data_IF_178832683288
#
_entry.id   IF_178832683288
#
_cell.length_a   1.000
_cell.length_b   1.000
_cell.length_c   1.000
_cell.angle_alpha   90.00
_cell.angle_beta   90.00
_cell.angle_gamma   90.00
#
_symmetry.space_group_name_H-M   'P 1'
#
loop_
_entity.id
_entity.type
_entity.pdbx_description
1 polymer ?
#
# COMPACT_ATOMS: atom_id res chain seq x y z
N UNK A 1 10.27 1.89 -5.59
CA UNK A 1 9.50 2.58 -4.78
C UNK A 1 9.96 4.29 -4.82
N UNK A 2 10.51 4.37 -5.25
CA UNK A 2 10.96 6.12 -5.32
C UNK A 2 9.78 6.29 -6.24
N UNK A 3 9.03 6.14 -7.39
CA UNK A 3 7.69 6.27 -8.06
C UNK A 3 6.77 6.33 -6.81
N UNK A 4 6.52 5.06 -6.18
CA UNK A 4 5.15 4.86 -5.26
C UNK A 4 5.22 5.97 -3.82
N UNK A 5 6.89 6.55 -3.56
CA UNK A 5 6.88 7.43 -2.78
C UNK A 5 6.09 9.48 -3.29
N UNK A 6 6.51 9.52 -4.78
CA UNK A 6 6.24 10.48 -5.46
C UNK A 6 4.62 10.21 -5.13
N UNK A 7 4.03 9.15 -5.74
CA UNK A 7 2.49 8.88 -5.58
C UNK A 7 1.86 9.36 -4.17
N UNK A 8 2.72 8.76 -2.79
CA UNK A 8 2.26 8.92 -1.29
C UNK A 8 1.99 10.37 -1.54
N UNK A 9 3.20 11.55 -1.77
CA UNK A 9 3.01 12.80 -1.50
C UNK A 9 1.12 13.32 -1.88
N UNK A 10 0.65 12.68 -2.90
CA UNK A 10 -0.19 13.33 -3.20
C UNK A 10 -1.75 13.00 -2.41
N UNK A 11 -0.96 12.56 -1.41
CA UNK A 11 -2.51 12.63 -0.34
C UNK A 11 -1.91 13.39 0.58
N UNK A 12 -0.86 14.74 0.39
CA UNK A 12 -0.92 15.87 1.60
C UNK A 12 -1.71 16.60 0.74
N UNK A 13 -2.25 17.31 -0.39
CA UNK A 13 -2.73 17.85 -0.89
C UNK A 13 -4.07 17.49 -0.05
N UNK A 14 -4.39 16.61 0.39
CA UNK A 14 -5.84 16.72 1.26
C UNK A 14 -5.70 16.22 2.60
N UNK A 15 -4.49 16.51 3.15
CA UNK A 15 -4.54 16.24 4.71
C UNK A 15 -4.72 14.61 4.85
N UNK A 16 -4.39 14.16 3.95
CA UNK A 16 -4.29 12.41 4.25
C UNK A 16 -3.18 12.03 4.52
N UNK A 17 -2.99 10.58 4.90
CA UNK A 17 -1.23 9.98 5.79
C UNK A 17 -1.19 9.94 4.12
N UNK A 18 0.22 10.24 3.98
CA UNK A 18 0.94 10.16 2.73
C UNK A 18 1.46 8.46 2.50
N UNK A 19 0.51 7.73 2.08
CA UNK A 19 0.68 6.03 2.00
C UNK A 19 0.40 6.10 0.45
N UNK A 20 1.30 5.70 -0.97
CA UNK A 20 1.29 5.14 -1.80
C UNK A 20 1.32 3.62 -2.07
N UNK A 21 0.90 3.60 -3.66
CA UNK A 21 0.97 2.56 -3.93
C UNK A 21 1.16 2.08 -5.49
N UNK A 22 1.53 1.31 -6.13
CA UNK A 22 1.99 1.41 -7.43
C UNK A 22 1.54 -0.52 -7.11
N UNK A 23 0.81 -0.52 -8.63
CA UNK A 23 1.29 -2.38 -9.55
C UNK A 23 1.83 -2.02 -10.54
N UNK A 24 2.77 -3.25 -11.09
CA UNK A 24 3.53 -3.19 -11.60
C UNK A 24 3.81 -4.91 -12.40
N UNK A 25 3.50 -4.59 -14.06
CA UNK A 25 3.64 -5.56 -14.78
C UNK A 25 4.29 -5.80 -15.78
N UNK A 26 5.52 -6.74 -15.72
CA UNK A 26 6.25 -6.88 -16.89
C UNK A 26 7.29 -5.98 -16.61
N UNK A 27 7.94 -5.16 -15.30
CA UNK A 27 8.34 -3.91 -15.51
C UNK A 27 8.11 -2.44 -15.79
N UNK A 28 6.39 -2.70 -16.01
CA UNK A 28 5.66 -1.46 -16.38
C UNK A 28 4.68 -0.88 -15.27
N UNK A 29 4.81 0.17 -14.93
CA UNK A 29 3.54 0.49 -13.79
C UNK A 29 2.48 0.63 -14.43
N UNK A 30 1.12 -0.03 -14.31
CA UNK A 30 0.10 -0.23 -14.79
C UNK A 30 -0.91 0.79 -13.67
N UNK A 31 -0.53 0.30 -12.63
CA UNK A 31 -1.55 1.56 -11.79
C UNK A 31 -0.87 1.84 -10.81
N UNK A 32 -1.60 2.73 -9.84
CA UNK A 32 -1.51 3.76 -8.71
C UNK A 32 -2.33 4.70 -8.11
N UNK A 33 -2.09 4.36 -6.76
CA UNK A 33 -3.15 4.77 -5.91
C UNK A 33 -2.38 5.67 -4.66
N UNK A 34 -3.33 6.49 -3.91
CA UNK A 34 -3.03 7.17 -2.88
C UNK A 34 -3.57 7.25 -1.71
N UNK A 35 -3.34 7.42 -0.30
CA UNK A 35 -4.60 7.56 0.32
C UNK A 35 -5.56 8.48 -0.01
N UNK A 36 -6.81 8.24 -0.17
CA UNK A 36 -7.97 9.35 -0.43
C UNK A 36 -9.47 8.88 0.37
N UNK A 37 -8.85 8.78 1.52
CA UNK A 37 -10.53 8.30 2.43
C UNK A 37 -11.01 9.40 3.14
N UNK A 38 -10.32 10.89 3.21
CA UNK A 38 -10.60 12.26 3.12
C UNK A 38 -11.50 12.37 2.36
N UNK A 39 -10.90 12.74 1.55
CA UNK A 39 -11.71 13.15 0.30
C UNK A 39 -12.95 12.27 -0.02
N UNK A 40 -12.99 11.27 -0.41
CA UNK A 40 -13.71 9.84 -0.76
C UNK A 40 -15.10 9.76 0.40
N UNK A 41 -14.72 9.95 1.73
CA UNK A 41 -15.36 10.03 3.20
C UNK A 41 -15.69 8.14 3.39
N UNK A 42 -14.52 7.53 3.03
CA UNK A 42 -14.77 5.98 2.39
C UNK A 42 -13.41 5.26 3.12
N UNK A 43 -13.85 4.39 4.79
CA UNK A 43 -12.26 4.43 4.84
C UNK A 43 -11.67 3.29 4.56
N UNK A 44 -12.34 2.65 3.62
CA UNK A 44 -11.37 1.53 2.50
C UNK A 44 -10.54 1.70 1.95
N UNK A 45 -11.00 3.45 1.01
CA UNK A 45 -9.83 3.59 0.33
C UNK A 45 -8.49 3.86 0.55
N UNK A 46 -7.60 3.14 0.78
CA UNK A 46 -6.44 3.59 1.47
C UNK A 46 -5.42 3.01 -0.44
N UNK A 47 -4.59 3.65 -0.08
CA UNK A 47 -3.67 3.26 -1.60
C UNK A 47 -3.47 2.13 -2.10
N UNK A 48 -3.30 1.06 -1.56
CA UNK A 48 -3.35 -0.19 -2.02
C UNK A 48 -4.79 -0.59 -2.71
N UNK A 49 -6.01 -0.44 -1.91
CA UNK A 49 -7.24 -0.50 -2.70
C UNK A 49 -7.13 -0.16 -3.80
N UNK A 50 -6.88 1.53 -3.66
CA UNK A 50 -7.14 2.21 -5.36
C UNK A 50 -6.11 1.21 -6.36
N UNK A 51 -5.12 1.24 -6.02
CA UNK A 51 -4.00 0.75 -7.15
C UNK A 51 -4.74 -0.82 -7.50
N UNK A 52 -4.69 -1.53 -6.93
CA UNK A 52 -5.44 -2.87 -6.96
C UNK A 52 -6.54 -3.06 -8.03
N UNK A 53 -7.70 -2.37 -7.80
CA UNK A 53 -8.93 -1.77 -8.55
C UNK A 53 -8.65 -1.11 -9.58
N UNK A 54 -7.74 -0.06 -10.19
CA UNK A 54 -7.39 0.56 -11.05
C UNK A 54 -6.69 -0.60 -11.64
N UNK A 55 -5.65 -1.50 -11.36
CA UNK A 55 -5.09 -2.49 -12.18
C UNK A 55 -5.68 -3.47 -12.64
N UNK A 56 -6.78 -4.32 -11.83
CA UNK A 56 -7.88 -4.64 -12.59
C UNK A 56 -8.34 -4.71 -13.39
N UNK A 57 -9.20 -3.22 -13.15
CA UNK A 57 -9.90 -2.68 -14.69
C UNK A 57 -9.26 -2.25 -15.87
N UNK A 58 -7.86 -1.79 -15.62
CA UNK A 58 -6.90 -1.90 -16.93
C UNK A 58 -6.40 -3.33 -17.76
N UNK A 59 -6.17 -4.43 -17.21
CA UNK A 59 -5.70 -5.94 -17.22
C UNK A 59 -7.57 -6.49 -17.92
N UNK A 60 -8.72 -5.72 -17.53
CA UNK A 60 -9.80 -6.63 -17.38
C UNK A 60 -9.95 -7.93 -16.91
N UNK A 61 -9.33 -8.41 -15.93
CA UNK A 61 -9.38 -9.41 -15.09
C UNK A 61 -8.94 -9.12 -13.25
N UNK A 62 -9.40 -9.41 -12.84
CA UNK A 62 -9.47 -9.66 -11.20
C UNK A 62 -7.98 -10.31 -10.34
N UNK A 63 -7.77 -11.28 -11.48
CA UNK A 63 -6.63 -11.89 -11.24
C UNK A 63 -5.18 -11.30 -11.53
N UNK A 64 -4.37 -10.98 -10.71
CA UNK A 64 -3.01 -10.10 -10.70
C UNK A 64 -1.92 -10.74 -10.77
N UNK A 65 -1.70 -12.04 -11.24
CA UNK A 65 -0.82 -13.15 -10.78
C UNK A 65 0.17 -12.58 -11.19
N UNK A 66 0.87 -11.73 -12.23
CA UNK A 66 2.10 -11.45 -12.92
C UNK A 66 2.18 -10.82 -11.97
N UNK A 67 1.57 -10.00 -11.05
CA UNK A 67 1.90 -8.66 -10.89
C UNK A 67 2.40 -8.77 -9.66
N UNK A 68 3.39 -7.43 -9.50
CA UNK A 68 3.98 -7.09 -8.30
C UNK A 68 3.31 -5.50 -7.74
N UNK A 69 2.58 -5.55 -6.48
CA UNK A 69 2.34 -4.78 -5.67
C UNK A 69 3.77 -3.58 -4.65
N UNK A 70 4.15 -2.31 -5.11
CA UNK A 70 4.79 -1.92 -3.85
C UNK A 70 3.61 -0.86 -3.60
N UNK A 71 4.15 -1.03 -2.11
CA UNK A 71 3.47 0.10 -1.12
C UNK A 71 4.59 1.04 0.29
N UNK A 72 4.41 2.14 0.17
CA UNK A 72 5.25 2.62 0.89
C UNK A 72 5.28 2.37 2.45
N UNK A 73 4.20 2.13 2.76
CA UNK A 73 3.90 1.46 3.97
C UNK A 73 3.41 -0.17 4.42
N UNK A 74 3.97 -0.94 5.48
CA UNK A 74 3.14 -2.08 5.85
C UNK A 74 1.85 -2.36 5.40
N UNK A 75 0.93 -2.92 4.16
CA UNK A 75 -0.34 -3.31 4.10
C UNK A 75 -1.25 -3.40 5.17
N UNK A 76 -2.09 -2.64 6.15
CA UNK A 76 -2.68 -3.67 6.78
C UNK A 76 -3.44 -4.46 6.41
N UNK A 77 -4.54 -5.12 8.00
CA UNK A 77 -5.17 -6.38 7.58
C UNK A 77 -6.23 -6.76 6.42
N UNK A 78 -6.53 -5.39 6.07
CA UNK A 78 -7.88 -5.07 4.80
C UNK A 78 -7.12 -4.98 3.66
N UNK A 79 -6.07 -4.42 3.35
CA UNK A 79 -5.12 -4.47 2.21
C UNK A 79 -4.68 -5.84 2.17
N UNK A 80 -3.54 -6.43 3.08
CA UNK A 80 -3.45 -7.76 3.15
C UNK A 80 -4.29 -8.93 2.62
N UNK A 81 -5.87 -8.77 2.64
CA UNK A 81 -6.57 -9.59 2.76
C UNK A 81 -6.72 -9.21 0.81
N UNK A 82 -6.91 -8.16 0.80
CA UNK A 82 -7.55 -7.84 -0.92
C UNK A 82 -6.07 -8.28 -2.07
N UNK A 83 -5.11 -8.07 -1.27
CA UNK A 83 -3.70 -8.62 -2.11
C UNK A 83 -4.09 -10.04 -2.78
N UNK A 84 -4.16 -10.32 -1.41
CA UNK A 84 -4.44 -12.34 -1.33
C UNK A 84 -5.55 -12.28 -2.70
N UNK A 85 -6.83 -11.91 -2.33
CA UNK A 85 -8.14 -12.02 -3.09
C UNK A 85 -7.95 -11.66 -4.46
N UNK A 86 -6.84 -10.53 -4.97
CA UNK A 86 -6.56 -10.19 -6.07
C UNK A 86 -5.00 -10.80 -6.63
N UNK A 87 -4.87 -12.13 -5.99
CA UNK A 87 -3.79 -12.91 -6.32
C UNK A 87 -2.77 -12.20 -6.59
N UNK A 88 -1.87 -11.36 -6.41
CA UNK A 88 -0.66 -10.50 -6.23
C UNK A 88 0.32 -11.81 -6.17
N UNK A 89 1.31 -11.63 -7.02
CA UNK A 89 2.41 -12.37 -6.69
C UNK A 89 3.52 -12.21 -5.70
N UNK A 90 3.60 -10.93 -5.66
CA UNK A 90 4.77 -10.06 -4.58
C UNK A 90 4.35 -8.90 -4.44
N UNK A 91 4.93 -8.54 -2.61
CA UNK A 91 4.77 -7.02 -2.43
C UNK A 91 6.00 -6.82 -1.96
N UNK A 92 6.24 -5.92 -2.45
CA UNK A 92 7.54 -5.01 -2.04
C UNK A 92 7.08 -3.35 -0.89
N UNK A 93 7.84 -3.34 0.35
CA UNK A 93 6.69 -2.21 1.33
C UNK A 93 8.55 -2.07 1.69
N UNK A 94 8.30 -0.45 2.01
CA UNK A 94 9.08 0.72 2.40
C UNK A 94 9.23 0.13 3.94
N UNK A 95 8.36 0.12 4.77
CA UNK A 95 8.36 0.94 5.99
C UNK A 95 7.46 -0.59 7.20
N UNK A 96 7.81 -0.63 8.51
CA UNK A 96 6.63 -1.97 9.12
C UNK A 96 5.65 -0.79 9.80
N UNK A 97 4.51 -1.36 10.08
CA UNK A 97 3.35 -0.39 10.55
C UNK A 97 3.38 -1.41 11.88
N UNK A 98 3.97 -1.00 13.19
CA UNK A 98 3.39 -1.73 14.19
C UNK A 98 2.22 -1.69 14.80
N UNK A 99 1.33 -1.24 14.88
CA UNK A 99 -0.14 -1.13 15.24
C UNK A 99 -0.98 -1.68 14.06
N UNK A 100 -0.77 -1.35 12.75
CA UNK A 100 -2.36 -2.13 12.11
C UNK A 100 -1.12 -2.74 10.54
N UNK A 101 -0.24 -2.92 10.88
CA UNK A 101 0.69 -4.08 9.69
C UNK A 101 -0.26 -5.62 9.84
N UNK A 102 -0.53 -5.72 8.74
CA UNK A 102 -1.31 -7.11 8.63
C UNK A 102 0.19 -8.28 8.05
N UNK A 103 1.07 -8.19 7.36
CA UNK A 103 2.48 -8.74 6.85
C UNK A 103 3.06 -8.89 7.75
N UNK A 104 4.01 -8.82 8.88
CA UNK A 104 5.11 -9.06 9.54
C UNK A 104 4.34 -8.56 10.71
N UNK A 105 4.00 -7.24 11.25
CA UNK A 105 4.03 -6.64 12.45
C UNK A 105 2.89 -6.97 13.43
N UNK A 106 1.86 -7.83 12.75
CA UNK A 106 0.62 -8.58 13.35
C UNK A 106 0.34 -9.89 12.50
N UNK A 107 -0.77 -9.78 12.19
CA UNK A 107 -1.26 -10.91 11.67
C UNK A 107 -0.89 -12.11 11.21
N UNK A 108 0.15 -11.35 10.36
CA UNK A 108 1.27 -12.45 9.32
C UNK A 108 0.37 -12.83 8.33
N UNK A 109 -0.34 -12.03 7.83
CA UNK A 109 -1.65 -12.92 6.87
C UNK A 109 -1.04 -13.73 5.54
N UNK A 110 0.10 -13.62 5.33
CA UNK A 110 0.76 -13.80 4.12
C UNK A 110 1.34 -15.24 4.60
N UNK A 111 1.85 -15.67 5.44
CA UNK A 111 2.33 -16.67 6.47
C UNK A 111 1.04 -17.87 6.66
N UNK A 112 0.21 -17.50 6.62
CA UNK A 112 -0.90 -18.50 6.82
C UNK A 112 -0.89 -19.57 5.72
N UNK A 113 -0.69 -21.05 5.62
CA UNK A 113 -0.79 -21.70 5.22
C UNK A 113 -1.91 -22.58 4.36
N UNK A 114 -3.01 -22.34 4.97
CA UNK A 114 -3.88 -22.86 4.47
C UNK A 114 -4.95 -22.38 3.58
N UNK A 115 -3.99 -21.02 2.85
CA UNK A 115 -4.41 -20.23 2.21
C UNK A 115 -4.54 -21.04 0.75
N UNK A 116 -5.37 -20.68 -0.26
CA UNK A 116 -5.16 -21.26 -1.47
C UNK A 116 -4.32 -20.21 -2.89
N UNK A 117 -3.72 -19.37 -2.19
CA UNK A 117 -2.58 -18.41 -2.66
C UNK A 117 -1.90 -18.29 -1.55
N UNK A 118 -0.43 -18.20 -2.34
CA UNK A 118 0.54 -17.25 -1.58
C UNK A 118 1.05 -16.05 -2.11
N UNK A 119 1.57 -15.09 -0.85
CA UNK A 119 2.20 -14.19 -1.71
C UNK A 119 3.85 -13.80 -0.60
N UNK A 120 4.43 -13.58 -2.03
CA UNK A 120 5.95 -13.31 -1.68
C UNK A 120 6.05 -11.73 -1.24
N UNK A 121 7.02 -11.00 -0.03
CA UNK A 121 6.95 -10.34 0.35
C UNK A 121 8.41 -9.63 0.81
N UNK A 122 9.37 -8.28 0.58
CA UNK A 122 10.57 -7.83 0.79
C UNK A 122 9.82 -6.47 1.68
N UNK A 123 10.35 -5.84 2.42
CA UNK A 123 10.58 -4.37 2.48
C UNK A 123 11.96 -3.71 3.22
N UNK A 124 11.79 -2.49 3.66
CA UNK A 124 12.84 -1.99 4.22
C UNK A 124 13.17 -1.44 3.00
N UNK A 125 12.84 -1.07 1.76
CA UNK A 125 13.20 -0.36 1.06
C UNK A 125 12.84 1.43 1.07
N UNK A 126 14.06 1.94 1.20
CA UNK A 126 13.54 3.46 1.03
C UNK A 126 13.08 3.64 2.89
N UNK A 127 13.27 3.19 3.51
CA UNK A 127 12.43 3.06 5.05
C UNK A 127 12.84 4.06 5.59
N UNK A 128 14.02 4.79 5.42
CA UNK A 128 14.56 6.21 6.32
C UNK A 128 13.41 7.24 5.72
N UNK A 129 13.61 7.34 4.41
CA UNK A 129 12.80 8.24 3.64
C UNK A 129 11.58 8.31 4.14
N UNK A 130 10.63 7.01 3.97
CA UNK A 130 9.64 6.91 4.59
C UNK A 130 9.33 7.39 5.61
N UNK A 131 9.71 6.94 6.37
CA UNK A 131 9.84 6.91 8.04
C UNK A 131 9.66 8.72 8.34
N UNK A 132 10.87 9.30 7.27
CA UNK A 132 10.80 10.51 7.54
C UNK A 132 9.33 11.30 7.03
N UNK A 133 8.90 11.37 5.80
CA UNK A 133 7.61 11.44 5.60
C UNK A 133 6.36 11.35 6.57
N UNK A 134 6.89 10.16 6.79
CA UNK A 134 5.27 10.20 7.83
C UNK A 134 5.41 10.53 8.54
N UNK A 135 6.62 10.86 9.59
CA UNK A 135 6.89 11.24 11.20
C UNK A 135 6.50 13.01 10.54
N UNK A 136 7.02 13.76 9.65
CA UNK A 136 6.67 15.16 9.16
C UNK A 136 5.33 15.39 9.02
N UNK A 137 4.88 14.49 8.55
CA UNK A 137 3.33 14.58 8.53
C UNK A 137 1.89 14.29 9.94
N UNK A 138 2.89 13.02 10.65
CA UNK A 138 2.01 13.44 11.67
C UNK A 138 2.20 14.66 12.84
N UNK A 139 3.65 14.89 12.56
CA UNK A 139 4.03 16.13 13.63
C UNK A 139 3.22 17.54 13.34
N UNK A 140 2.88 17.44 11.76
CA UNK A 140 2.22 18.89 11.46
C UNK A 140 0.44 18.42 11.51
N UNK A 141 0.11 17.56 11.73
CA UNK A 141 -1.32 17.00 12.04
C UNK A 141 -1.28 17.39 13.71
N UNK A 142 -0.51 17.10 14.94
CA UNK A 142 -0.48 17.66 15.96
C UNK A 142 -0.06 18.70 16.10
N UNK A 143 0.22 19.59 15.37
CA UNK A 143 0.80 21.26 15.94
C UNK A 143 -0.86 21.57 15.04
N UNK A 144 -1.54 21.50 14.50
CA UNK A 144 -3.05 21.86 14.41
C UNK A 144 -4.18 21.41 15.32
N UNK A 145 -4.08 20.72 16.17
CA UNK A 145 -5.08 20.24 16.90
C UNK A 145 -4.80 21.30 18.52
N UNK A 146 -3.72 22.28 18.18
CA UNK A 146 -3.59 23.10 19.00
C UNK A 146 -3.23 24.63 18.79
#
# INVERSE_FOLDING_TARGET
MKKTIQVAKRALKYNDVPIGAIVVMDGKIIASGYNRKKVTKNPMDHAEIIALKRAARKIGDWRLNNCVLYSTLEPCIMCAGAILHYRIKRVVFGTVEPKFGGVVSNDRIFDIKTLNHSVDYEFGVFEEEIKGMMRDFFKKVRGKVF
#
